data_IF_688961729216
#
_entry.id   IF_688961729216
#
_cell.length_a   1.000
_cell.length_b   1.000
_cell.length_c   1.000
_cell.angle_alpha   90.00
_cell.angle_beta   90.00
_cell.angle_gamma   90.00
#
_symmetry.space_group_name_H-M   'P 1'
#
loop_
_entity.id
_entity.type
_entity.pdbx_description
1 polymer ?
#
# COMPACT_ATOMS: atom_id res chain seq x y z
N UNK A 1 8.82 24.46 -87.95
CA UNK A 1 7.50 23.21 -88.07
C UNK A 1 7.50 21.95 -86.86
N UNK A 2 6.51 22.74 -85.74
CA UNK A 2 6.32 21.86 -84.63
C UNK A 2 7.66 21.45 -84.08
N UNK A 3 7.78 21.76 -82.98
CA UNK A 3 8.98 21.38 -81.92
C UNK A 3 7.64 20.62 -80.74
N UNK A 4 7.64 19.29 -80.53
CA UNK A 4 6.44 18.24 -79.97
C UNK A 4 7.06 18.77 -78.81
N UNK A 5 5.93 19.27 -77.71
CA UNK A 5 6.15 19.42 -76.44
C UNK A 5 5.71 18.04 -75.64
N UNK A 6 6.83 17.24 -75.19
CA UNK A 6 6.71 16.35 -74.47
C UNK A 6 5.61 16.92 -73.01
N UNK A 7 4.59 16.07 -72.82
CA UNK A 7 3.75 16.26 -71.37
C UNK A 7 3.91 15.25 -70.61
N UNK A 8 5.33 14.97 -69.56
CA UNK A 8 5.45 14.15 -68.20
C UNK A 8 4.39 14.10 -67.50
N UNK A 9 3.33 13.48 -67.82
CA UNK A 9 2.36 13.15 -66.63
C UNK A 9 3.30 12.82 -65.13
N UNK A 10 3.33 13.27 -64.20
CA UNK A 10 4.18 12.85 -63.38
C UNK A 10 2.68 11.83 -62.15
N UNK A 11 2.51 10.65 -62.22
CA UNK A 11 1.55 10.12 -61.44
C UNK A 11 2.43 10.16 -60.12
N UNK A 12 1.41 11.02 -58.95
CA UNK A 12 1.76 10.83 -57.55
C UNK A 12 1.17 10.22 -57.25
N UNK A 13 1.89 9.00 -57.20
CA UNK A 13 0.94 7.63 -55.94
C UNK A 13 1.16 7.88 -54.59
N UNK A 14 -0.01 9.05 -54.24
CA UNK A 14 -0.30 8.52 -52.78
C UNK A 14 -0.23 7.29 -51.63
N UNK A 15 1.03 7.29 -51.00
CA UNK A 15 0.88 6.09 -49.97
C UNK A 15 0.08 7.20 -48.73
N UNK A 16 -0.90 6.20 -48.08
CA UNK A 16 -1.66 6.22 -46.97
C UNK A 16 -0.71 5.75 -45.82
N UNK A 17 -0.33 6.77 -45.33
CA UNK A 17 0.14 6.89 -44.20
C UNK A 17 -0.84 6.23 -43.35
N UNK A 18 -0.89 4.96 -42.78
CA UNK A 18 -1.73 4.03 -41.49
C UNK A 18 -1.14 4.80 -40.47
N UNK A 19 -1.52 6.12 -39.56
CA UNK A 19 -1.03 6.06 -38.15
C UNK A 19 -1.73 5.13 -37.10
N UNK A 20 -0.54 4.13 -37.29
CA UNK A 20 -0.61 3.14 -35.87
C UNK A 20 -0.73 3.65 -35.24
N UNK A 21 -2.19 4.38 -34.44
CA UNK A 21 -2.45 4.79 -32.90
C UNK A 21 -2.08 3.43 -31.55
N UNK A 22 -0.69 3.49 -31.41
CA UNK A 22 -0.35 2.62 -30.66
C UNK A 22 -1.15 3.39 -29.10
N UNK A 23 -1.65 2.45 -29.10
CA UNK A 23 -2.30 2.42 -26.72
C UNK A 23 -1.29 2.98 -26.53
N UNK A 24 -1.30 4.11 -25.71
CA UNK A 24 -0.32 4.82 -24.82
C UNK A 24 -1.12 3.74 -23.67
N UNK A 25 -0.37 2.93 -23.13
CA UNK A 25 -0.57 2.04 -21.95
C UNK A 25 0.12 2.61 -21.15
N UNK A 26 0.32 3.46 -19.89
CA UNK A 26 0.74 4.51 -19.08
C UNK A 26 0.88 3.35 -18.21
N UNK A 27 2.33 3.18 -18.32
CA UNK A 27 2.91 2.58 -17.27
C UNK A 27 2.61 2.62 -15.70
N UNK A 28 2.02 1.89 -14.80
CA UNK A 28 1.58 2.47 -12.93
C UNK A 28 2.39 3.08 -12.27
N UNK A 29 2.88 4.00 -12.27
CA UNK A 29 4.09 4.90 -11.63
C UNK A 29 3.59 4.36 -9.95
N UNK A 30 4.52 3.71 -9.55
CA UNK A 30 4.57 3.07 -8.35
C UNK A 30 5.13 4.29 -7.52
N UNK A 31 3.97 5.10 -6.92
CA UNK A 31 4.30 6.37 -5.67
C UNK A 31 3.61 6.41 -5.60
N UNK A 32 4.59 6.30 -3.73
CA UNK A 32 3.70 6.30 -2.53
C UNK A 32 3.76 8.48 -2.13
N UNK A 33 4.60 9.49 -2.79
CA UNK A 33 4.92 10.27 -2.77
C UNK A 33 2.86 11.08 -2.79
N UNK A 34 2.07 10.45 -3.40
CA UNK A 34 0.83 10.95 -3.55
C UNK A 34 -0.27 10.35 -3.08
N UNK A 35 -0.04 9.43 -2.50
CA UNK A 35 -0.95 7.94 -1.17
C UNK A 35 -1.63 8.79 -0.34
N UNK A 36 -2.52 8.10 0.73
CA UNK A 36 -2.86 8.27 2.12
C UNK A 36 -1.68 7.87 2.56
N UNK A 37 -0.59 7.12 2.37
CA UNK A 37 0.39 6.07 2.84
C UNK A 37 1.39 7.19 2.83
N UNK A 38 1.62 8.37 2.34
CA UNK A 38 2.86 9.46 2.65
C UNK A 38 2.31 9.86 3.95
N UNK A 39 2.97 9.65 5.24
CA UNK A 39 2.56 9.96 6.61
C UNK A 39 3.47 11.23 6.98
N UNK A 40 4.64 11.75 5.76
CA UNK A 40 5.15 12.63 5.89
C UNK A 40 4.49 14.33 6.18
N UNK A 41 4.65 14.97 6.78
CA UNK A 41 4.32 16.95 6.53
C UNK A 41 3.66 16.71 4.87
N UNK A 42 4.17 16.45 3.60
CA UNK A 42 4.02 16.84 2.16
C UNK A 42 2.56 15.89 2.08
N UNK A 43 2.04 14.65 2.69
CA UNK A 43 0.86 13.87 2.60
C UNK A 43 -0.21 14.62 1.99
N UNK A 44 -1.15 14.12 1.31
CA UNK A 44 -2.54 14.16 0.95
C UNK A 44 -3.45 13.84 1.86
N UNK A 45 -3.09 12.94 2.90
CA UNK A 45 -4.09 11.89 4.14
C UNK A 45 -3.91 13.15 5.41
N UNK A 46 -5.37 13.07 6.07
CA UNK A 46 -5.37 13.90 7.22
C UNK A 46 -4.96 13.24 8.59
N UNK A 47 -4.31 11.93 8.21
CA UNK A 47 -2.88 11.35 9.52
C UNK A 47 -1.90 11.33 8.44
N UNK A 48 -0.90 11.77 9.37
CA UNK A 48 0.07 12.54 8.90
C UNK A 48 1.32 13.35 10.07
N UNK A 49 2.69 13.21 9.72
CA UNK A 49 3.47 13.68 10.68
C UNK A 49 3.27 15.26 11.04
N UNK A 50 3.57 15.51 11.78
CA UNK A 50 3.38 17.28 12.37
C UNK A 50 4.49 18.15 11.82
N UNK A 51 5.79 17.24 11.94
CA UNK A 51 7.09 18.00 11.00
C UNK A 51 8.04 16.92 10.59
N UNK A 52 7.82 15.76 10.65
CA UNK A 52 8.59 14.49 9.91
C UNK A 52 8.75 15.00 8.53
N UNK A 53 9.36 14.65 7.20
CA UNK A 53 9.76 15.19 6.08
C UNK A 53 9.73 14.04 5.45
N UNK A 54 10.58 13.06 6.14
CA UNK A 54 11.05 11.63 5.08
C UNK A 54 9.61 10.48 4.90
N UNK A 55 9.43 10.55 3.96
CA UNK A 55 8.44 9.77 3.43
C UNK A 55 8.66 8.38 4.05
N UNK A 56 9.44 7.39 3.76
CA UNK A 56 9.76 6.09 4.09
C UNK A 56 10.03 5.94 6.04
N UNK A 57 10.20 6.90 6.01
CA UNK A 57 10.88 6.14 8.37
C UNK A 57 9.66 5.44 9.05
N UNK A 58 8.52 6.03 8.33
CA UNK A 58 7.43 5.14 9.10
C UNK A 58 7.25 3.55 8.68
N UNK A 59 8.08 3.32 7.67
CA UNK A 59 8.14 1.65 7.27
C UNK A 59 9.06 1.18 7.16
N UNK A 60 10.25 2.01 6.70
CA UNK A 60 11.62 1.43 6.52
C UNK A 60 12.67 1.79 7.71
N UNK A 61 13.40 1.19 7.85
CA UNK A 61 14.69 1.55 8.36
C UNK A 61 15.75 1.17 7.77
N UNK A 62 17.05 1.54 7.31
CA UNK A 62 18.10 1.11 6.97
C UNK A 62 18.63 -0.21 8.15
N UNK A 63 18.52 0.17 9.26
CA UNK A 63 19.07 -1.01 10.39
C UNK A 63 18.37 -0.93 11.54
N UNK A 64 18.62 -1.76 12.40
CA UNK A 64 17.30 -1.91 13.77
C UNK A 64 16.43 -2.51 13.40
N UNK A 65 16.07 -2.53 12.73
CA UNK A 65 14.76 -3.86 12.30
C UNK A 65 14.47 -4.85 13.47
N UNK A 66 13.48 -5.54 13.78
CA UNK A 66 13.68 -6.39 14.40
C UNK A 66 14.37 -7.77 13.66
N UNK A 67 14.64 -8.54 14.48
CA UNK A 67 15.53 -9.71 14.57
C UNK A 67 15.15 -10.76 14.36
N UNK A 68 14.21 -10.69 13.03
CA UNK A 68 13.21 -11.89 12.49
C UNK A 68 14.13 -12.27 11.24
N UNK A 69 14.30 -13.62 10.86
CA UNK A 69 15.17 -13.93 9.58
C UNK A 69 14.51 -14.01 8.65
N UNK A 70 15.31 -13.22 7.50
CA UNK A 70 14.23 -12.89 6.55
C UNK A 70 13.04 -12.18 6.33
N UNK A 71 13.28 -11.33 7.12
CA UNK A 71 11.74 -10.58 7.44
C UNK A 71 12.37 -9.36 6.72
N UNK A 72 12.01 -8.58 5.89
CA UNK A 72 11.83 -6.85 5.55
C UNK A 72 12.56 -6.10 7.01
N UNK A 73 13.37 -5.35 6.35
CA UNK A 73 13.96 -3.87 7.33
C UNK A 73 12.72 -3.02 7.78
N UNK A 74 11.71 -3.53 8.29
CA UNK A 74 10.40 -2.79 8.74
C UNK A 74 10.75 -2.12 10.31
N UNK A 75 10.17 -0.32 10.20
CA UNK A 75 10.94 0.34 11.07
C UNK A 75 10.11 0.29 12.18
N UNK A 76 9.30 -0.55 12.48
CA UNK A 76 8.19 -0.56 13.74
C UNK A 76 8.49 -2.27 14.33
N UNK A 77 8.18 -2.06 15.31
CA UNK A 77 8.16 -3.57 16.14
C UNK A 77 6.51 -4.64 16.26
N UNK A 78 6.78 -5.49 16.59
CA UNK A 78 5.87 -6.40 16.77
C UNK A 78 4.70 -6.68 17.53
N UNK A 79 4.03 -6.10 18.05
CA UNK A 79 3.44 -5.76 19.26
C UNK A 79 2.15 -6.16 19.46
N UNK A 80 1.24 -6.74 18.65
CA UNK A 80 0.43 -7.60 18.39
C UNK A 80 0.56 -9.26 18.72
N UNK A 81 0.19 -9.40 20.12
CA UNK A 81 0.66 -10.37 21.35
C UNK A 81 -0.35 -11.36 20.72
N UNK A 82 -1.78 -11.55 20.42
CA UNK A 82 -2.87 -12.43 19.94
C UNK A 82 -3.75 -11.66 18.86
N UNK A 83 -4.12 -12.63 17.70
CA UNK A 83 -5.39 -12.25 16.74
C UNK A 83 -6.05 -13.19 17.14
N UNK A 84 -7.70 -12.58 16.67
CA UNK A 84 -8.26 -13.84 17.00
C UNK A 84 -9.16 -14.04 15.42
N UNK A 85 -8.53 -15.15 14.78
CA UNK A 85 -8.43 -15.35 13.43
C UNK A 85 -10.17 -15.46 12.76
N UNK A 86 -9.87 -15.70 11.48
CA UNK A 86 -11.28 -15.81 10.37
C UNK A 86 -11.74 -17.29 11.01
N UNK A 87 -13.53 -17.14 11.07
CA UNK A 87 -14.41 -18.29 11.21
C UNK A 87 -14.93 -18.13 10.48
N UNK A 88 -15.51 -19.25 9.77
CA UNK A 88 -16.53 -19.52 8.39
C UNK A 88 -16.61 -20.97 7.87
N UNK A 89 -18.25 -21.56 7.85
CA UNK A 89 -18.67 -22.86 7.18
C UNK A 89 -18.46 -22.74 5.83
N UNK A 90 -18.37 -21.54 5.38
CA UNK A 90 -17.88 -21.47 3.53
C UNK A 90 -16.82 -21.08 3.45
N UNK A 91 -15.84 -21.08 4.60
CA UNK A 91 -14.61 -20.67 3.66
C UNK A 91 -13.60 -22.25 4.28
N UNK A 92 -13.17 -22.46 2.37
CA UNK A 92 -12.47 -23.97 2.47
C UNK A 92 -11.18 -23.57 2.31
N UNK A 93 -10.23 -23.26 3.15
CA UNK A 93 -8.62 -22.91 3.82
C UNK A 93 -8.87 -23.57 4.82
N UNK A 94 -7.52 -24.35 4.94
CA UNK A 94 -7.41 -25.07 6.16
C UNK A 94 -6.28 -24.69 6.91
N UNK A 95 -5.49 -23.45 6.32
CA UNK A 95 -4.58 -22.56 7.62
C UNK A 95 -5.49 -21.44 8.03
N UNK A 96 -7.07 -21.07 7.52
CA UNK A 96 -7.82 -19.87 7.80
C UNK A 96 -8.07 -19.67 9.21
N UNK A 97 -7.64 -20.56 10.53
CA UNK A 97 -7.43 -20.43 11.89
C UNK A 97 -6.25 -20.07 12.56
N UNK A 98 -4.96 -20.10 11.30
CA UNK A 98 -4.07 -19.35 11.73
C UNK A 98 -3.93 -18.24 12.12
N UNK A 99 -2.88 -17.28 12.84
CA UNK A 99 -2.88 -16.39 13.27
C UNK A 99 -2.15 -15.78 11.97
N UNK A 100 -2.23 -14.14 11.64
CA UNK A 100 -1.47 -13.77 10.82
C UNK A 100 0.00 -13.47 10.96
N UNK A 101 0.51 -13.66 9.75
CA UNK A 101 1.99 -13.88 9.52
C UNK A 101 2.21 -13.25 8.53
N UNK A 102 4.23 -13.38 8.74
CA UNK A 102 4.75 -12.62 7.11
C UNK A 102 4.22 -10.91 6.59
N UNK A 103 4.00 -10.91 5.56
CA UNK A 103 3.32 -9.38 5.08
C UNK A 103 2.30 -9.11 5.98
N UNK A 104 0.86 -9.65 6.40
CA UNK A 104 0.00 -9.50 7.11
C UNK A 104 0.10 -8.84 8.12
N UNK A 105 1.20 -9.12 9.06
CA UNK A 105 1.59 -8.46 10.50
C UNK A 105 2.34 -7.62 9.93
N UNK A 106 2.90 -6.92 8.74
CA UNK A 106 3.54 -5.68 8.22
C UNK A 106 2.29 -4.81 8.02
N UNK A 107 0.80 -5.16 7.23
CA UNK A 107 0.13 -4.51 7.73
C UNK A 107 -0.84 -3.93 8.47
N UNK A 108 -0.88 -5.41 9.66
CA UNK A 108 -1.73 -4.98 10.93
C UNK A 108 -0.84 -4.08 12.08
N UNK A 109 0.32 -4.26 11.59
CA UNK A 109 1.15 -3.13 12.83
C UNK A 109 0.84 -1.93 12.46
N UNK A 110 0.21 -1.56 11.45
CA UNK A 110 -0.46 -0.30 11.16
C UNK A 110 -1.96 -0.12 11.46
N UNK A 111 -2.50 -0.84 11.33
CA UNK A 111 -4.13 -1.17 10.81
C UNK A 111 -4.49 -2.06 12.41
N UNK A 112 -4.16 -2.50 12.71
CA UNK A 112 -4.53 -3.36 14.00
C UNK A 112 -4.74 -2.74 15.20
N UNK A 113 -4.76 -0.65 15.02
CA UNK A 113 -5.07 -0.67 16.67
C UNK A 113 -4.26 -0.26 17.51
N UNK A 114 -3.52 -1.25 17.60
CA UNK A 114 -2.47 -1.51 19.22
C UNK A 114 -1.31 -0.87 18.92
N UNK A 115 -0.59 -0.26 17.98
CA UNK A 115 0.16 0.70 18.44
C UNK A 115 0.24 2.01 17.41
N UNK A 116 0.58 3.25 18.27
CA UNK A 116 1.09 4.65 17.85
C UNK A 116 1.62 4.26 16.37
N UNK A 117 0.68 5.25 15.23
CA UNK A 117 1.17 5.03 14.27
C UNK A 117 2.66 5.98 13.98
N UNK A 118 3.01 6.70 14.58
CA UNK A 118 4.58 7.36 14.91
C UNK A 118 5.44 6.64 15.42
N UNK A 119 5.16 5.33 16.21
CA UNK A 119 6.06 4.57 16.98
C UNK A 119 7.43 3.85 15.81
N UNK A 120 8.31 5.03 15.94
CA UNK A 120 9.08 4.09 14.77
C UNK A 120 10.40 3.53 15.77
N UNK A 121 11.25 2.29 15.51
CA UNK A 121 12.05 1.64 16.22
C UNK A 121 13.26 2.53 15.96
N UNK A 122 13.82 3.35 14.75
CA UNK A 122 14.76 4.29 14.56
C UNK A 122 14.45 5.66 13.90
N UNK A 123 14.92 6.61 14.06
CA UNK A 123 14.57 7.77 13.29
C UNK A 123 15.61 8.88 13.91
N UNK A 124 16.24 9.48 12.74
CA UNK A 124 17.31 10.89 13.21
C UNK A 124 18.37 10.08 14.16
N UNK A 125 18.81 8.72 13.89
CA UNK A 125 20.15 8.19 14.58
C UNK A 125 19.50 7.79 16.06
N UNK A 126 18.22 7.69 16.07
CA UNK A 126 17.44 7.70 17.57
C UNK A 126 17.12 6.07 18.23
N UNK A 127 16.76 5.75 18.86
CA UNK A 127 16.26 4.53 18.83
C UNK A 127 14.59 4.99 19.84
N UNK A 128 13.67 4.00 19.24
CA UNK A 128 12.28 4.32 19.92
C UNK A 128 12.02 5.04 20.15
N UNK A 129 11.78 5.35 18.84
CA UNK A 129 11.20 7.01 18.39
C UNK A 129 9.47 7.13 18.55
N UNK A 130 9.06 8.12 18.77
CA UNK A 130 7.32 8.48 18.25
C UNK A 130 7.55 10.05 17.58
N UNK A 131 7.13 9.56 17.04
CA UNK A 131 7.14 10.87 15.94
C UNK A 131 5.50 11.63 15.73
N UNK A 132 5.72 12.76 16.31
CA UNK A 132 4.55 13.60 16.54
C UNK A 132 3.20 13.53 15.12
N UNK A 133 2.04 12.88 15.45
CA UNK A 133 1.29 12.56 14.07
C UNK A 133 -0.12 13.32 14.56
N UNK A 134 -0.56 13.84 13.67
CA UNK A 134 -1.62 14.81 13.47
C UNK A 134 -3.07 13.76 12.74
N UNK A 135 -4.17 13.61 13.12
CA UNK A 135 -5.36 13.38 12.34
C UNK A 135 -5.71 11.99 12.98
N UNK A 136 -4.98 11.37 13.87
CA UNK A 136 -4.99 10.11 14.65
C UNK A 136 -6.01 9.43 15.80
N UNK A 137 -6.21 8.14 16.16
CA UNK A 137 -6.96 8.30 17.13
C UNK A 137 -5.88 8.30 18.17
N UNK A 138 -6.87 8.68 19.76
CA UNK A 138 -6.57 8.16 21.25
C UNK A 138 -5.00 7.11 21.34
N UNK A 139 -4.05 7.90 21.61
CA UNK A 139 -2.83 7.42 21.94
C UNK A 139 -2.19 7.54 20.53
N UNK A 140 -2.70 7.73 19.57
CA UNK A 140 -1.64 7.96 18.03
C UNK A 140 -1.68 6.38 17.68
N UNK A 141 -2.49 6.27 17.75
CA UNK A 141 -3.10 4.70 16.85
C UNK A 141 -3.97 5.10 15.22
N UNK A 142 -3.95 4.48 14.88
CA UNK A 142 -5.05 4.26 13.72
C UNK A 142 -6.44 4.65 13.75
N UNK A 143 -7.13 5.93 13.28
CA UNK A 143 -7.86 6.40 13.40
C UNK A 143 -9.36 5.50 13.37
N UNK A 144 -10.27 5.27 14.07
CA UNK A 144 -11.72 4.89 13.36
C UNK A 144 -12.18 5.65 12.25
N UNK A 145 -12.35 5.47 11.30
CA UNK A 145 -13.45 5.88 10.10
C UNK A 145 -14.73 6.73 10.72
N UNK A 146 -15.11 7.88 11.42
CA UNK A 146 -16.32 8.20 11.46
C UNK A 146 -16.49 7.03 12.63
N UNK A 147 -17.66 7.33 13.61
CA UNK A 147 -18.49 6.72 14.64
C UNK A 147 -19.47 5.95 13.49
N UNK A 148 -19.43 5.52 12.10
CA UNK A 148 -20.27 5.17 10.91
C UNK A 148 -19.28 3.93 10.41
N UNK A 149 -18.17 4.17 10.01
CA UNK A 149 -17.56 3.34 9.57
C UNK A 149 -16.98 1.88 10.08
N UNK A 150 -16.96 1.50 11.31
CA UNK A 150 -16.82 0.34 11.66
C UNK A 150 -18.17 -0.87 11.13
N UNK A 151 -19.29 -0.57 10.70
CA UNK A 151 -20.10 -1.31 10.18
C UNK A 151 -19.94 -1.28 9.06
N UNK A 152 -19.33 -0.28 8.18
CA UNK A 152 -19.40 -0.08 6.18
C UNK A 152 -18.58 -1.16 5.90
N UNK A 153 -17.62 -1.61 6.38
CA UNK A 153 -15.78 -2.27 5.91
C UNK A 153 -15.25 -1.34 5.20
N UNK A 154 -15.30 -0.50 5.09
CA UNK A 154 -14.50 0.78 5.49
C UNK A 154 -13.51 1.16 6.27
N UNK A 155 -13.28 0.18 7.59
CA UNK A 155 -12.63 0.98 8.50
C UNK A 155 -10.64 1.06 8.47
N UNK A 156 -9.94 1.36 8.76
CA UNK A 156 -8.81 1.72 8.53
C UNK A 156 -8.04 0.53 9.87
N UNK A 157 -8.87 1.17 10.91
CA UNK A 157 -8.85 0.51 12.41
C UNK A 157 -9.28 -1.27 12.16
N UNK A 158 -9.06 -2.30 11.74
CA UNK A 158 -8.83 -3.70 11.76
C UNK A 158 -9.16 -4.66 13.27
N UNK A 159 -8.43 -3.46 14.04
CA UNK A 159 -8.11 -4.34 15.81
C UNK A 159 -7.67 -5.65 15.67
N UNK A 160 -7.77 -6.30 16.51
CA UNK A 160 -7.16 -8.14 16.60
C UNK A 160 -8.33 -8.97 16.35
N UNK A 161 -9.47 -8.73 16.26
CA UNK A 161 -10.78 -9.51 16.27
C UNK A 161 -11.13 -9.35 14.85
N UNK A 162 -10.50 -10.48 13.66
CA UNK A 162 -10.52 -10.30 12.42
C UNK A 162 -11.91 -11.24 11.84
N UNK A 163 -12.79 -11.96 13.03
CA UNK A 163 -13.70 -12.99 13.04
C UNK A 163 -14.40 -12.06 11.45
N UNK A 164 -15.18 -10.60 11.62
CA UNK A 164 -15.41 -10.08 10.68
C UNK A 164 -15.09 -9.62 9.41
N UNK A 165 -14.01 -10.09 9.17
CA UNK A 165 -13.28 -9.19 8.23
C UNK A 165 -13.01 -10.57 7.35
N UNK A 166 -12.51 -10.19 5.67
CA UNK A 166 -12.25 -10.73 4.67
C UNK A 166 -10.87 -10.97 5.60
N UNK A 167 -10.68 -12.75 4.73
CA UNK A 167 -9.54 -13.27 5.51
C UNK A 167 -8.29 -12.57 4.50
N UNK A 168 -7.38 -12.17 5.26
CA UNK A 168 -5.81 -12.14 4.62
C UNK A 168 -5.08 -13.27 5.40
N UNK A 169 -3.64 -13.70 5.27
CA UNK A 169 -2.68 -14.36 5.37
C UNK A 169 -3.51 -16.07 5.41
N UNK A 170 -3.85 -16.60 4.25
CA UNK A 170 -4.24 -17.78 4.13
C UNK A 170 -3.46 -18.58 2.77
N UNK A 171 -3.15 -19.48 2.88
CA UNK A 171 -2.83 -20.01 1.41
C UNK A 171 -3.69 -20.10 0.33
N UNK A 172 -3.21 -19.36 -0.90
CA UNK A 172 -4.53 -19.60 -1.98
C UNK A 172 -3.91 -20.46 -2.94
N UNK A 173 -3.91 -21.58 -2.92
CA UNK A 173 -2.99 -22.48 -3.95
C UNK A 173 -4.02 -23.13 -4.95
N UNK A 174 -4.08 -23.69 -5.80
CA UNK A 174 -4.69 -24.71 -7.06
C UNK A 174 -5.35 -25.36 -6.26
N UNK A 175 -5.61 -25.73 -4.77
CA UNK A 175 -6.39 -26.85 -4.40
C UNK A 175 -7.82 -26.34 -3.93
N UNK A 176 -7.61 -24.40 -3.85
CA UNK A 176 -8.78 -23.40 -3.54
C UNK A 176 -9.01 -22.83 -4.77
N UNK A 177 -8.61 -23.05 -5.58
CA UNK A 177 -8.49 -22.08 -7.28
C UNK A 177 -9.31 -22.15 -8.39
#
# INVERSE_FOLDING_TARGET
MALRRLITRSLVLAIPICVFSSAIVAERISDISNTKHNLSTSGPGDVKAVSETQICVFCHTPHAAEAIPNAPLWNRGDYAETYTPYTSTSINASDIAATPGGSSKLCLSCHDGTIAIGSVNVANGQVNVLINMAGTGPGGVMPDRDDVAIDTGFTRNLGTDLTNDHPISFTYDDTLA
#
